data_IF_778472081440
#
_entry.id   IF_778472081440
#
_cell.length_a   1.000
_cell.length_b   1.000
_cell.length_c   1.000
_cell.angle_alpha   90.00
_cell.angle_beta   90.00
_cell.angle_gamma   90.00
#
_symmetry.space_group_name_H-M   'P 1'
#
loop_
_entity.id
_entity.type
_entity.pdbx_description
1 polymer ?
#
# COMPACT_ATOMS: atom_id res chain seq x y z
N UNK A 1 -6.01 -3.73 -11.48
CA UNK A 1 -5.45 -3.06 -10.48
C UNK A 1 -4.27 -2.79 -10.74
N UNK A 2 -3.39 -1.97 -10.26
CA UNK A 2 -1.58 -2.00 -9.88
C UNK A 2 -1.32 -2.84 -8.94
N UNK A 3 -0.07 -3.81 -9.18
CA UNK A 3 0.52 -4.73 -7.89
C UNK A 3 1.67 -3.82 -7.44
N UNK A 4 2.35 -3.99 -6.47
CA UNK A 4 3.65 -3.48 -6.12
C UNK A 4 4.59 -4.07 -6.81
N UNK A 5 4.87 -5.13 -7.34
CA UNK A 5 5.99 -5.42 -8.55
C UNK A 5 5.61 -4.55 -9.39
N UNK A 6 4.96 -3.83 -10.10
CA UNK A 6 4.68 -2.82 -11.03
C UNK A 6 4.53 -1.77 -10.73
N UNK A 7 4.71 -1.37 -9.23
CA UNK A 7 4.80 0.22 -8.80
C UNK A 7 5.57 1.10 -9.89
N UNK A 8 7.02 0.89 -10.10
CA UNK A 8 7.28 1.64 -10.48
C UNK A 8 7.60 1.79 -12.28
N UNK A 9 6.75 0.63 -13.16
CA UNK A 9 7.07 0.76 -14.59
C UNK A 9 5.67 0.74 -15.30
N UNK A 10 4.29 0.53 -13.84
CA UNK A 10 2.79 0.46 -14.51
C UNK A 10 2.53 2.45 -15.08
N UNK A 11 2.15 2.70 -16.01
CA UNK A 11 1.63 3.97 -16.14
C UNK A 11 0.53 4.03 -15.72
N UNK A 12 -0.36 5.02 -14.84
CA UNK A 12 -1.57 4.28 -14.22
C UNK A 12 -2.36 5.89 -14.06
N UNK A 13 -1.13 6.78 -13.67
CA UNK A 13 -1.50 8.09 -12.95
C UNK A 13 -1.77 9.19 -14.30
N UNK A 14 -2.55 9.97 -14.63
CA UNK A 14 -3.25 10.87 -15.30
C UNK A 14 -3.70 12.59 -15.01
N UNK A 15 -2.80 13.46 -15.10
CA UNK A 15 -2.82 14.74 -14.27
C UNK A 15 -3.43 15.89 -15.62
N UNK A 16 -4.30 16.18 -15.31
CA UNK A 16 -5.02 17.79 -16.06
C UNK A 16 -4.34 18.43 -16.74
N UNK A 17 -3.91 18.81 -18.02
CA UNK A 17 -2.63 19.66 -18.71
C UNK A 17 -1.11 18.61 -18.97
N UNK A 18 -1.36 17.08 -18.70
CA UNK A 18 -0.15 16.56 -19.03
C UNK A 18 -0.88 15.59 -19.69
N UNK A 19 0.33 15.48 -20.97
CA UNK A 19 0.06 13.95 -21.76
C UNK A 19 0.47 13.10 -21.49
N UNK A 20 -0.68 11.85 -21.99
CA UNK A 20 -0.37 10.39 -21.30
C UNK A 20 -0.65 10.63 -19.84
N UNK A 21 -0.23 8.75 -19.11
CA UNK A 21 -0.33 8.58 -17.63
C UNK A 21 1.05 8.57 -17.80
N UNK A 22 1.48 8.64 -16.03
CA UNK A 22 2.41 9.04 -15.47
C UNK A 22 2.78 7.53 -15.07
N UNK A 23 3.95 6.78 -14.43
CA UNK A 23 4.04 6.08 -13.39
C UNK A 23 4.08 6.48 -11.93
N UNK A 24 4.34 6.06 -10.76
CA UNK A 24 3.90 6.44 -9.47
C UNK A 24 5.71 7.28 -9.58
N UNK A 25 6.75 7.37 -9.98
CA UNK A 25 7.87 7.89 -9.46
C UNK A 25 7.63 8.99 -10.10
N UNK A 26 6.92 9.08 -11.76
CA UNK A 26 7.16 10.33 -12.34
C UNK A 26 5.83 11.50 -11.29
N UNK A 27 5.14 10.28 -11.19
CA UNK A 27 3.58 11.21 -10.70
C UNK A 27 4.08 12.22 -8.98
N UNK A 28 4.85 11.25 -8.84
CA UNK A 28 5.79 11.82 -6.66
C UNK A 28 6.49 12.77 -7.58
N UNK A 29 7.25 12.50 -8.48
CA UNK A 29 7.77 14.01 -8.59
C UNK A 29 7.39 14.85 -9.27
N UNK A 30 6.42 15.17 -9.87
CA UNK A 30 5.43 15.97 -10.49
C UNK A 30 4.68 16.38 -9.07
N UNK A 31 3.95 16.07 -8.21
CA UNK A 31 3.26 16.40 -7.20
C UNK A 31 3.94 16.85 -6.29
N UNK A 32 5.00 16.15 -6.04
CA UNK A 32 6.25 16.50 -4.57
C UNK A 32 5.42 16.06 -3.64
N UNK A 33 4.62 15.66 -3.09
CA UNK A 33 3.97 15.05 -1.30
C UNK A 33 4.65 14.88 -0.40
N UNK A 34 4.55 15.58 0.44
CA UNK A 34 5.47 15.15 1.85
C UNK A 34 5.70 13.87 2.20
N UNK A 35 4.26 13.42 1.62
CA UNK A 35 4.27 11.75 2.12
C UNK A 35 3.21 10.95 1.17
N UNK A 36 3.99 9.73 0.58
CA UNK A 36 2.90 8.75 0.48
C UNK A 36 2.59 7.60 1.05
N UNK A 37 1.53 7.23 1.19
CA UNK A 37 0.92 6.00 1.85
C UNK A 37 0.78 5.07 0.35
N UNK A 38 1.74 4.14 1.37
CA UNK A 38 1.56 2.69 -0.24
C UNK A 38 0.72 1.39 0.31
N UNK A 39 -0.66 1.34 -0.35
CA UNK A 39 -1.28 0.44 0.21
C UNK A 39 -1.46 -1.11 -1.48
N UNK A 40 -0.39 -1.64 -1.12
CA UNK A 40 -0.11 -2.57 -2.28
C UNK A 40 -0.35 -4.29 -1.92
N UNK A 41 -0.63 -5.44 -2.23
CA UNK A 41 -0.39 -6.29 -2.23
C UNK A 41 -1.40 -7.49 -2.75
N UNK A 42 -3.23 -7.26 -2.58
CA UNK A 42 -3.97 -7.81 -3.18
C UNK A 42 -3.71 -8.60 -4.37
N UNK A 43 -3.11 -7.72 -5.46
CA UNK A 43 -2.68 -7.58 -6.69
C UNK A 43 -1.75 -8.84 -7.18
N UNK A 44 -0.94 -9.37 -5.94
CA UNK A 44 0.82 -9.93 -6.18
C UNK A 44 0.14 -10.91 -5.42
N UNK A 45 -0.70 -11.13 -4.47
CA UNK A 45 -1.23 -12.68 -3.84
C UNK A 45 -1.68 -13.77 -4.60
N UNK A 46 -0.45 -14.90 -4.32
CA UNK A 46 -0.31 -15.67 -5.28
C UNK A 46 0.47 -17.14 -4.97
N UNK A 47 0.18 -18.69 -4.86
CA UNK A 47 0.93 -19.88 -4.47
C UNK A 47 2.06 -20.00 -5.47
N UNK A 48 2.55 -19.23 -6.37
CA UNK A 48 3.68 -19.04 -7.18
C UNK A 48 4.29 -18.24 -6.93
N UNK A 49 3.91 -17.29 -6.47
CA UNK A 49 5.04 -15.29 -5.94
C UNK A 49 5.30 -15.69 -4.49
N UNK A 50 6.49 -15.76 -4.03
CA UNK A 50 6.99 -15.85 -2.24
C UNK A 50 6.27 -14.43 -1.94
N UNK A 51 6.38 -14.36 -0.41
CA UNK A 51 6.13 -13.22 0.09
C UNK A 51 7.99 -12.24 0.25
N UNK A 52 9.19 -13.35 0.41
CA UNK A 52 9.97 -12.28 0.41
C UNK A 52 10.15 -11.60 -1.12
N UNK A 53 9.91 -12.51 -2.56
CA UNK A 53 10.25 -12.14 -3.46
C UNK A 53 9.10 -10.69 -4.39
N UNK A 54 7.93 -10.92 -3.62
CA UNK A 54 6.84 -9.70 -3.79
C UNK A 54 7.86 -8.69 -2.67
N UNK A 55 8.16 -8.89 -1.50
CA UNK A 55 8.82 -7.60 -0.63
C UNK A 55 9.82 -6.95 -1.82
N UNK A 56 10.91 -8.19 -2.07
CA UNK A 56 11.94 -7.69 -2.92
C UNK A 56 12.18 -6.65 -3.87
N UNK A 57 10.84 -6.86 -4.73
CA UNK A 57 10.08 -6.31 -6.22
C UNK A 57 9.54 -4.70 -5.80
N UNK A 58 9.16 -5.04 -4.60
CA UNK A 58 8.16 -4.05 -4.21
C UNK A 58 9.39 -2.91 -3.61
N UNK A 59 10.27 -3.25 -3.34
CA UNK A 59 11.21 -2.32 -2.44
C UNK A 59 11.81 -1.30 -3.37
N UNK A 60 12.19 -2.42 -4.96
CA UNK A 60 12.68 -1.91 -5.95
C UNK A 60 11.43 -0.72 -6.75
N UNK A 61 10.51 -1.03 -6.55
CA UNK A 61 9.82 0.19 -6.45
C UNK A 61 9.43 1.15 -5.83
N UNK A 62 9.42 1.27 -4.36
CA UNK A 62 9.65 2.30 -3.54
C UNK A 62 10.73 3.27 -3.94
N UNK A 63 12.21 2.47 -4.04
CA UNK A 63 12.99 3.12 -4.09
C UNK A 63 13.28 4.06 -5.73
N UNK A 64 12.70 3.50 -6.71
CA UNK A 64 12.38 4.18 -7.38
C UNK A 64 11.46 5.30 -7.32
N UNK A 65 10.46 5.82 -6.53
CA UNK A 65 9.67 6.71 -5.65
C UNK A 65 10.77 7.71 -5.14
N UNK A 66 11.46 6.81 -4.23
CA UNK A 66 12.29 8.15 -3.32
C UNK A 66 13.31 8.97 -4.21
N UNK A 67 14.06 7.86 -5.34
CA UNK A 67 15.04 8.44 -6.10
C UNK A 67 14.36 9.43 -7.48
N UNK A 68 13.00 9.56 -7.98
CA UNK A 68 12.24 10.55 -8.48
C UNK A 68 11.81 11.84 -7.59
N UNK A 69 11.50 11.52 -6.10
CA UNK A 69 11.60 12.61 -4.72
C UNK A 69 12.25 12.36 -3.72
N UNK A 70 13.36 12.54 -3.39
CA UNK A 70 14.31 12.01 -2.06
C UNK A 70 13.79 12.55 -0.92
N UNK A 71 12.96 13.54 -0.86
CA UNK A 71 12.18 14.22 0.29
C UNK A 71 11.10 14.03 0.84
N UNK A 72 10.51 12.55 -0.37
CA UNK A 72 9.40 11.62 0.33
C UNK A 72 9.52 10.76 1.55
N UNK A 73 8.18 11.36 2.71
CA UNK A 73 8.32 10.50 3.24
C UNK A 73 7.46 9.12 2.89
N UNK A 74 8.00 7.82 2.82
CA UNK A 74 7.21 6.72 2.53
C UNK A 74 6.26 6.28 3.79
N UNK A 75 5.50 5.75 3.77
CA UNK A 75 4.88 4.54 4.70
C UNK A 75 4.22 3.42 3.72
N UNK A 76 4.64 2.40 4.22
CA UNK A 76 4.05 1.13 3.64
C UNK A 76 3.18 0.82 4.79
N UNK A 77 1.83 1.10 3.83
CA UNK A 77 0.65 0.17 4.62
C UNK A 77 0.19 -1.39 4.43
N UNK A 78 -0.36 -2.04 5.54
CA UNK A 78 -0.59 -3.08 5.33
C UNK A 78 -1.65 -3.79 4.31
N UNK A 79 -1.60 -4.82 4.01
CA UNK A 79 -1.98 -5.40 2.71
C UNK A 79 -3.74 -6.01 3.82
N UNK A 80 -5.01 -5.69 3.44
CA UNK A 80 -6.52 -5.26 4.18
C UNK A 80 -6.41 -7.10 3.79
N UNK A 81 -7.57 -7.18 5.23
CA UNK A 81 -7.53 -8.75 5.41
C UNK A 81 -8.66 -9.09 4.20
N UNK A 82 -8.88 -10.49 3.94
CA UNK A 82 -10.04 -10.50 3.08
C UNK A 82 -11.22 -11.11 4.43
N UNK A 83 -12.30 -11.59 3.40
CA UNK A 83 -13.61 -11.89 3.46
C UNK A 83 -13.23 -12.99 4.37
N UNK A 84 -13.46 -14.06 5.46
CA UNK A 84 -13.80 -15.59 5.43
C UNK A 84 -14.22 -16.20 4.20
N UNK A 85 -15.37 -15.69 3.55
CA UNK A 85 -15.73 -16.29 2.14
C UNK A 85 -15.43 -15.12 1.21
N UNK A 86 -14.48 -15.35 0.03
CA UNK A 86 -14.34 -14.76 -0.91
C UNK A 86 -14.44 -15.36 -2.18
N UNK A 87 -14.52 -15.26 -3.07
CA UNK A 87 -14.80 -15.31 -4.65
C UNK A 87 -13.02 -16.36 -5.23
N UNK A 88 -12.27 -15.57 -5.25
CA UNK A 88 -11.10 -16.33 -5.59
C UNK A 88 -10.18 -17.37 -4.39
N UNK A 89 -10.57 -18.47 -4.66
CA UNK A 89 -10.24 -19.54 -3.46
C UNK A 89 -8.80 -19.60 -3.89
N UNK A 90 -8.08 -19.50 -4.83
CA UNK A 90 -6.35 -19.36 -4.98
C UNK A 90 -5.93 -18.89 -3.60
N UNK A 91 -6.52 -17.16 -3.29
CA UNK A 91 -5.89 -16.70 -2.34
C UNK A 91 -6.36 -17.00 -0.95
N UNK A 92 -5.60 -16.72 -0.19
CA UNK A 92 -5.63 -17.19 1.88
C UNK A 92 -5.01 -16.03 2.50
N UNK A 93 -6.06 -15.69 3.87
CA UNK A 93 -5.71 -15.28 4.69
C UNK A 93 -4.26 -15.36 5.30
N UNK A 94 -3.69 -16.57 5.03
CA UNK A 94 -2.66 -16.75 5.54
C UNK A 94 -1.17 -16.27 4.58
N UNK A 95 -1.77 -16.06 3.30
CA UNK A 95 -0.64 -15.66 2.14
C UNK A 95 -0.39 -14.19 2.45
N UNK A 96 -1.51 -12.83 3.06
CA UNK A 96 -1.67 -11.99 3.61
C UNK A 96 -1.02 -11.51 4.31
N UNK A 97 -1.03 -12.66 5.38
CA UNK A 97 -0.66 -12.15 6.73
C UNK A 97 1.22 -13.07 6.59
N UNK A 98 1.78 -13.56 5.76
CA UNK A 98 3.13 -13.51 5.49
C UNK A 98 3.62 -12.81 4.61
N UNK A 99 2.88 -12.48 3.90
CA UNK A 99 3.23 -11.18 3.21
C UNK A 99 3.34 -9.71 3.86
N UNK A 100 2.48 -9.25 4.67
CA UNK A 100 2.67 -8.27 5.58
C UNK A 100 3.73 -8.57 6.65
N UNK A 101 4.18 -9.58 7.02
CA UNK A 101 5.52 -9.95 7.64
C UNK A 101 6.16 -9.74 6.82
N UNK A 102 6.68 -9.84 5.52
CA UNK A 102 7.21 -9.42 4.94
C UNK A 102 7.94 -8.10 4.57
N UNK A 103 6.62 -7.48 4.56
CA UNK A 103 6.97 -6.12 4.27
C UNK A 103 7.14 -5.38 5.82
N UNK A 104 6.83 -5.80 6.61
CA UNK A 104 7.50 -5.22 8.12
C UNK A 104 9.24 -5.54 7.93
N UNK A 105 9.41 -6.85 7.64
CA UNK A 105 10.57 -6.62 7.69
C UNK A 105 11.74 -5.76 6.71
N UNK A 106 10.71 -6.24 5.49
CA UNK A 106 11.20 -5.14 3.85
C UNK A 106 11.60 -3.23 4.57
N UNK A 107 10.25 -2.88 5.70
CA UNK A 107 10.45 -1.51 6.12
C UNK A 107 11.80 -1.44 6.96
N UNK A 108 11.99 -2.49 7.67
CA UNK A 108 12.59 -2.17 8.87
C UNK A 108 14.65 -2.02 7.96
N UNK A 109 14.69 -3.30 6.84
CA UNK A 109 15.94 -3.22 6.59
C UNK A 109 15.94 -1.92 5.64
N UNK A 110 14.96 -0.72 5.42
CA UNK A 110 15.14 0.20 3.87
C UNK A 110 14.83 1.51 4.61
N UNK A 111 14.59 1.34 6.75
CA UNK A 111 14.41 2.37 7.35
C UNK A 111 13.12 3.31 6.71
N UNK A 112 12.26 2.65 6.05
CA UNK A 112 10.68 2.98 5.77
C UNK A 112 9.81 2.97 7.57
N UNK A 113 8.89 3.12 7.12
CA UNK A 113 7.75 3.26 7.96
C UNK A 113 6.63 1.93 7.26
N UNK A 114 6.19 1.13 8.37
CA UNK A 114 5.20 0.39 8.17
C UNK A 114 3.81 0.78 8.72
N UNK A 115 2.63 1.10 8.22
CA UNK A 115 1.00 1.53 9.07
C UNK A 115 0.62 -0.04 9.26
N UNK A 116 0.29 -0.58 10.29
CA UNK A 116 -0.69 -1.95 10.61
C UNK A 116 -1.68 -1.43 10.41
N UNK A 117 -2.83 -1.52 9.53
CA UNK A 117 -4.04 -0.42 9.35
C UNK A 117 -5.17 -2.13 9.15
N UNK A 118 -4.07 -3.21 8.70
CA UNK A 118 -4.51 -4.65 9.21
C UNK A 118 -5.67 -4.32 10.45
N UNK A 119 -4.97 -3.98 11.61
CA UNK A 119 -5.76 -4.35 13.00
C UNK A 119 -6.99 -3.81 13.17
N UNK A 120 -7.27 -2.49 12.63
CA UNK A 120 -8.85 -1.82 12.58
C UNK A 120 -9.60 -2.60 11.41
N UNK A 121 -9.46 -3.79 10.58
CA UNK A 121 -9.74 -4.16 9.44
C UNK A 121 -10.25 -5.67 9.53
N UNK A 122 -9.31 -6.07 10.63
CA UNK A 122 -9.57 -7.83 11.42
C UNK A 122 -10.74 -7.80 12.33
N UNK A 123 -11.43 -8.93 11.93
CA UNK A 123 -11.99 -9.09 13.45
C UNK A 123 -10.84 -10.30 14.14
N UNK A 124 -10.45 -9.96 15.80
CA UNK A 124 -9.82 -10.67 16.36
C UNK A 124 -9.91 -12.06 16.90
N UNK A 125 -11.11 -12.51 16.46
CA UNK A 125 -11.90 -14.14 16.96
C UNK A 125 -11.14 -14.61 16.02
N UNK A 126 -11.45 -14.32 13.68
CA UNK A 126 -11.11 -14.81 12.81
C UNK A 126 -9.96 -14.84 12.33
N UNK A 127 -9.32 -13.85 12.48
CA UNK A 127 -8.65 -13.29 11.65
C UNK A 127 -8.56 -12.65 10.34
N UNK A 128 -9.78 -12.76 9.63
CA UNK A 128 -10.64 -12.27 8.67
C UNK A 128 -11.08 -10.60 8.66
N UNK A 129 -11.52 -10.55 7.32
CA UNK A 129 -12.09 -9.05 8.18
C UNK A 129 -13.45 -8.89 8.57
N UNK A 130 -13.72 -7.95 9.43
CA UNK A 130 -15.14 -7.77 10.24
C UNK A 130 -16.31 -7.81 9.23
N UNK A 131 -17.40 -8.40 9.56
CA UNK A 131 -18.17 -8.29 9.01
C UNK A 131 -18.50 -7.11 8.49
N UNK A 132 -19.21 -6.73 7.26
CA UNK A 132 -19.64 -6.00 6.36
C UNK A 132 -18.12 -4.96 6.00
N UNK A 133 -16.98 -5.31 6.48
CA UNK A 133 -15.70 -4.78 5.95
C UNK A 133 -15.18 -4.92 4.37
N UNK A 134 -15.97 -5.80 3.88
CA UNK A 134 -15.76 -6.54 2.08
C UNK A 134 -16.75 -6.49 1.71
N UNK A 135 -16.94 -6.53 0.27
CA UNK A 135 -17.97 -6.56 -0.68
C UNK A 135 -18.63 -8.02 -0.57
N UNK A 136 -19.99 -8.15 -0.32
CA UNK A 136 -20.52 -9.63 -0.44
C UNK A 136 -20.28 -10.06 -1.70
N UNK A 137 -20.14 -9.12 -2.68
CA UNK A 137 -20.09 -9.75 -4.11
C UNK A 137 -18.97 -10.48 -4.25
N UNK A 138 -17.53 -10.98 -3.80
CA UNK A 138 -16.20 -11.12 -4.01
C UNK A 138 -15.61 -10.75 -2.93
N UNK A 139 -15.85 -10.70 -1.52
CA UNK A 139 -14.90 -11.00 -0.22
C UNK A 139 -13.64 -10.29 -0.43
N UNK A 140 -13.46 -9.14 -1.28
CA UNK A 140 -11.47 -8.97 -1.50
C UNK A 140 -12.10 -7.58 -0.96
N UNK A 141 -12.57 -6.74 -1.78
CA UNK A 141 -12.71 -5.61 -2.23
C UNK A 141 -13.45 -4.56 -0.77
N UNK A 142 -12.88 -3.78 0.10
CA UNK A 142 -13.27 -2.92 0.85
C UNK A 142 -14.11 -2.34 0.60
N UNK A 143 -15.38 -2.13 1.95
CA UNK A 143 -16.82 -1.57 1.78
C UNK A 143 -16.04 -0.16 2.14
N UNK A 144 -17.10 1.26 1.87
CA UNK A 144 -17.24 2.61 2.18
C UNK A 144 -16.56 2.50 3.54
N UNK A 145 -17.49 1.89 4.42
CA UNK A 145 -17.26 1.91 5.77
C UNK A 145 -15.99 1.11 6.23
N UNK A 146 -15.16 -0.08 5.67
CA UNK A 146 -13.92 -0.37 6.02
C UNK A 146 -12.75 0.52 5.45
N UNK A 147 -13.21 1.06 4.56
CA UNK A 147 -12.23 2.84 3.78
C UNK A 147 -12.59 3.55 4.97
N UNK A 148 -13.31 4.34 6.01
CA UNK A 148 -13.97 5.14 6.24
C UNK A 148 -12.93 4.74 8.04
N UNK A 149 -13.14 3.31 8.44
CA UNK A 149 -12.05 2.89 9.24
C UNK A 149 -10.65 2.94 8.98
N UNK A 150 -10.37 2.33 7.78
CA UNK A 150 -9.20 2.75 7.22
C UNK A 150 -8.52 4.13 7.24
N UNK A 151 -9.04 4.99 6.72
CA UNK A 151 -8.81 6.91 6.51
C UNK A 151 -8.64 7.03 8.19
N UNK A 152 -9.53 6.67 8.94
CA UNK A 152 -9.56 7.01 10.65
C UNK A 152 -8.28 6.55 10.74
N UNK A 153 -7.92 5.18 10.65
CA UNK A 153 -6.24 4.58 11.25
C UNK A 153 -5.15 5.64 10.94
N UNK A 154 -4.98 6.02 9.36
CA UNK A 154 -4.02 6.44 8.68
C UNK A 154 -3.53 7.85 9.22
N UNK A 155 -4.92 8.79 9.95
CA UNK A 155 -5.41 10.02 10.13
C UNK A 155 -4.50 9.96 12.03
N UNK A 156 -4.79 8.49 12.65
CA UNK A 156 -4.40 8.62 14.31
C UNK A 156 -3.40 8.41 14.40
N UNK A 157 -3.24 7.13 13.59
CA UNK A 157 -1.76 6.20 13.71
C UNK A 157 -0.64 6.30 12.83
N UNK A 158 -0.60 7.81 11.94
CA UNK A 158 0.25 7.75 11.11
C UNK A 158 1.57 8.64 11.85
N UNK A 159 2.64 8.02 11.23
CA UNK A 159 4.13 8.77 11.93
C UNK A 159 4.02 9.81 11.58
N UNK A 160 4.35 11.03 12.45
CA UNK A 160 4.68 12.28 12.35
C UNK A 160 6.24 12.37 11.81
N UNK A 161 6.79 12.46 10.55
CA UNK A 161 8.04 12.50 10.02
C UNK A 161 8.77 14.03 10.14
N UNK A 162 9.75 14.31 10.14
CA UNK A 162 10.29 15.99 10.28
C UNK A 162 10.07 15.79 9.05
N UNK A 163 9.90 16.84 8.59
CA UNK A 163 9.38 17.62 7.14
C UNK A 163 11.20 17.66 6.50
N UNK A 164 12.03 17.05 5.90
CA UNK A 164 13.28 17.35 5.22
C UNK A 164 13.20 17.82 3.39
N UNK A 165 11.47 18.28 3.66
CA UNK A 165 11.76 18.99 1.88
C UNK A 165 11.86 20.58 2.43
N UNK A 166 12.81 20.63 1.18
CA UNK A 166 13.08 22.54 0.89
C UNK A 166 11.53 23.29 1.24
N UNK A 167 12.25 24.10 1.99
CA UNK A 167 11.21 24.94 1.93
C UNK A 167 10.76 25.66 1.07
N UNK A 168 9.42 25.97 0.15
CA UNK A 168 9.18 26.49 -1.00
C UNK A 168 9.57 27.75 -0.74
N UNK A 169 9.86 28.24 -1.52
CA UNK A 169 10.18 29.42 -1.79
C UNK A 169 8.99 30.43 -2.41
N UNK A 170 8.30 31.24 -1.82
CA UNK A 170 7.17 31.95 -2.72
C UNK A 170 8.28 32.45 -4.13
N UNK A 171 7.13 32.48 -5.15
CA UNK A 171 7.84 32.66 -6.71
C UNK A 171 6.51 34.27 -6.47
#
# INVERSE_FOLDING_TARGET
>A
GMSGKSLATYACVQFQGYSGYKTMPEAVALMQPRRVILTFGTNDLSSSYSASSFASDYAKGIKAVQDAYPSVDIIVNAIPPLGQQHSNQNLTQTQVDEYNKALVQMCQDNGWKFLNSAEVLKDSSTGYAKSGYVLSSDGIHLTEQAMDALFTYIRTHSYIAEDTRPALTAV
#
